data_IF_051389622810
#
_entry.id   IF_051389622810
#
_cell.length_a   1.000
_cell.length_b   1.000
_cell.length_c   1.000
_cell.angle_alpha   90.00
_cell.angle_beta   90.00
_cell.angle_gamma   90.00
#
_symmetry.space_group_name_H-M   'P 1'
#
loop_
_entity.id
_entity.type
_entity.pdbx_description
1 polymer ?
#
# COMPACT_ATOMS: atom_id res chain seq x y z
N UNK A 1 31.32 1.39 1.91
CA UNK A 1 31.09 0.13 0.89
C UNK A 1 30.90 -1.07 1.97
N UNK A 2 29.92 -1.02 2.51
CA UNK A 2 28.62 -0.41 2.59
C UNK A 2 28.02 -1.20 4.28
N UNK A 3 27.05 -0.06 4.39
CA UNK A 3 25.75 0.01 4.68
C UNK A 3 25.33 -1.02 5.80
N UNK A 4 25.05 -0.84 7.09
CA UNK A 4 24.52 -1.23 8.34
C UNK A 4 23.48 -1.63 7.81
N UNK A 5 23.00 -2.85 7.92
CA UNK A 5 21.62 -3.03 7.27
C UNK A 5 20.70 -3.52 8.67
N UNK A 6 19.61 -2.64 8.73
CA UNK A 6 19.02 -2.01 9.95
C UNK A 6 18.44 -3.42 10.93
N UNK A 7 18.37 -3.77 11.72
CA UNK A 7 18.08 -5.30 12.41
C UNK A 7 17.00 -4.36 13.13
N UNK A 8 15.91 -4.19 12.68
CA UNK A 8 14.22 -4.30 12.91
C UNK A 8 13.22 -5.58 13.03
N UNK A 9 13.99 -6.25 13.78
CA UNK A 9 13.19 -7.86 14.23
C UNK A 9 12.25 -7.30 15.19
N UNK A 10 11.02 -6.65 14.17
CA UNK A 10 9.59 -6.90 14.86
C UNK A 10 9.45 -8.14 15.46
N UNK A 11 8.92 -8.39 16.48
CA UNK A 11 8.47 -9.87 16.47
C UNK A 11 6.94 -10.38 15.49
N UNK A 12 7.35 -11.35 14.58
CA UNK A 12 6.30 -11.85 13.60
C UNK A 12 5.11 -12.34 14.45
N UNK A 13 3.85 -11.80 14.50
CA UNK A 13 2.75 -12.90 15.10
C UNK A 13 2.55 -14.17 13.96
N UNK A 14 2.19 -15.05 14.62
CA UNK A 14 2.32 -16.59 14.46
C UNK A 14 1.85 -16.34 12.96
N UNK A 15 0.79 -16.10 12.62
CA UNK A 15 0.27 -15.58 11.05
C UNK A 15 0.84 -14.62 10.13
N UNK A 16 1.76 -13.82 10.41
CA UNK A 16 2.86 -13.01 9.89
C UNK A 16 3.94 -14.34 9.22
N UNK A 17 4.35 -14.83 10.13
CA UNK A 17 5.31 -16.05 10.04
C UNK A 17 4.85 -17.02 9.18
N UNK A 18 4.13 -17.09 9.65
CA UNK A 18 3.13 -18.28 8.25
C UNK A 18 3.45 -17.91 6.83
N UNK A 19 2.39 -16.08 6.76
CA UNK A 19 2.77 -16.10 5.63
C UNK A 19 3.57 -15.90 4.55
N UNK A 20 4.62 -15.41 5.75
CA UNK A 20 6.32 -15.28 4.89
C UNK A 20 7.09 -16.82 4.52
N UNK A 21 6.63 -17.72 5.40
CA UNK A 21 6.81 -18.84 4.47
C UNK A 21 6.59 -19.69 3.67
N UNK A 22 5.02 -19.19 3.16
CA UNK A 22 4.33 -19.37 2.20
C UNK A 22 5.15 -18.28 0.92
N UNK A 23 5.35 -17.13 1.28
CA UNK A 23 6.20 -16.22 -0.08
C UNK A 23 7.31 -16.84 0.08
N UNK A 24 8.24 -17.68 1.36
CA UNK A 24 9.63 -17.94 0.72
C UNK A 24 9.03 -19.01 -0.36
N UNK A 25 8.05 -20.04 0.01
CA UNK A 25 7.88 -21.20 -0.98
C UNK A 25 7.67 -20.45 -2.21
N UNK A 26 7.18 -19.88 -2.45
CA UNK A 26 6.77 -18.96 -4.12
C UNK A 26 8.14 -18.22 -4.58
N UNK A 27 9.21 -18.13 -3.66
CA UNK A 27 10.57 -17.34 -4.29
C UNK A 27 10.16 -15.51 -4.39
N UNK A 28 8.66 -15.42 -3.00
CA UNK A 28 8.95 -14.13 -2.83
C UNK A 28 9.41 -14.12 -1.06
N UNK A 29 9.29 -12.59 -1.08
CA UNK A 29 9.19 -11.85 0.46
C UNK A 29 8.34 -10.45 0.62
N UNK A 30 7.86 -10.68 1.95
CA UNK A 30 7.57 -9.56 2.11
C UNK A 30 8.22 -8.08 2.76
N UNK A 31 8.21 -7.41 1.83
CA UNK A 31 8.95 -6.03 2.42
C UNK A 31 7.89 -5.14 3.29
N UNK A 32 8.54 -4.71 4.21
CA UNK A 32 7.96 -3.29 4.99
C UNK A 32 7.50 -2.19 4.70
N UNK A 33 6.37 -1.84 4.79
CA UNK A 33 5.88 -1.06 4.66
C UNK A 33 5.24 -0.24 5.94
N UNK A 34 5.66 0.98 5.82
CA UNK A 34 4.67 1.89 7.03
C UNK A 34 3.40 1.80 7.68
N UNK A 35 3.11 1.97 8.38
CA UNK A 35 1.52 1.02 8.59
C UNK A 35 0.71 2.81 9.26
N UNK A 36 0.62 3.05 8.32
CA UNK A 36 -0.15 4.13 8.21
C UNK A 36 -1.50 4.14 7.29
N UNK A 37 -2.02 6.02 7.34
CA UNK A 37 -3.19 5.92 6.51
C UNK A 37 -3.07 5.81 4.70
N UNK A 38 -1.67 6.21 4.56
CA UNK A 38 -0.94 5.84 3.06
C UNK A 38 -0.73 4.46 2.98
N UNK A 39 -0.74 3.69 3.52
CA UNK A 39 0.24 1.88 3.52
C UNK A 39 0.00 1.51 1.89
N UNK A 40 -1.48 1.60 1.91
CA UNK A 40 -2.06 0.90 0.35
C UNK A 40 -1.00 1.83 -1.07
N UNK A 41 -0.92 3.35 -0.87
CA UNK A 41 -0.36 3.57 -2.01
C UNK A 41 1.07 3.66 -1.51
N UNK A 42 1.57 3.20 -0.53
CA UNK A 42 3.13 3.20 -0.02
C UNK A 42 3.87 1.98 -0.55
N UNK A 43 2.78 0.93 -0.25
CA UNK A 43 3.03 -0.64 -0.82
C UNK A 43 2.94 -0.56 -3.06
N UNK A 44 2.10 0.56 -3.51
CA UNK A 44 2.34 0.57 -4.84
C UNK A 44 3.16 1.43 -5.27
N UNK A 45 3.84 2.26 -4.55
CA UNK A 45 4.92 3.32 -4.73
C UNK A 45 6.49 2.02 -4.91
N UNK A 46 6.03 1.51 -3.95
CA UNK A 46 7.20 0.61 -3.51
C UNK A 46 7.27 0.07 -4.68
N UNK A 47 6.73 -1.18 -5.45
CA UNK A 47 6.25 -1.73 -6.30
C UNK A 47 6.52 -1.45 -7.62
N UNK A 48 6.05 -0.01 -8.21
CA UNK A 48 6.02 0.64 -9.13
C UNK A 48 7.46 1.92 -9.28
N UNK A 49 8.08 2.03 -7.96
CA UNK A 49 9.13 3.51 -8.25
C UNK A 49 10.11 2.80 -7.11
N UNK A 50 9.92 1.82 -6.70
CA UNK A 50 10.98 1.33 -5.59
C UNK A 50 11.14 2.53 -4.86
N UNK A 51 10.07 3.10 -4.15
CA UNK A 51 10.00 4.33 -3.35
C UNK A 51 8.95 4.56 -2.68
N UNK A 52 8.79 4.33 -1.52
CA UNK A 52 7.38 4.58 -0.52
C UNK A 52 7.07 5.55 -0.83
N UNK A 53 8.09 7.14 -0.66
CA UNK A 53 8.08 8.47 -0.34
C UNK A 53 7.02 9.20 -1.75
N UNK A 54 6.71 8.14 -2.68
CA UNK A 54 6.47 8.51 -3.80
C UNK A 54 5.01 7.91 -3.90
N UNK A 55 4.39 7.77 -3.01
CA UNK A 55 3.00 7.70 -2.24
C UNK A 55 1.77 8.50 -2.47
N UNK A 56 2.10 9.61 -2.94
CA UNK A 56 1.57 11.18 -2.96
C UNK A 56 1.37 11.16 -4.41
N UNK A 57 2.13 11.23 -5.40
CA UNK A 57 2.35 11.11 -6.91
C UNK A 57 1.11 9.66 -7.38
N UNK A 58 1.63 8.42 -6.86
CA UNK A 58 0.85 7.46 -6.80
C UNK A 58 -0.95 7.93 -6.74
N UNK A 59 -1.27 8.67 -5.35
CA UNK A 59 -3.06 8.59 -5.47
C UNK A 59 -2.89 9.89 -5.78
N UNK A 60 -2.23 10.78 -6.42
CA UNK A 60 -3.02 11.76 -7.39
C UNK A 60 -3.18 11.27 -9.04
N UNK A 61 -2.22 10.20 -9.24
CA UNK A 61 -2.72 9.59 -10.69
C UNK A 61 -4.03 8.72 -10.88
N UNK A 62 -3.55 8.36 -9.25
CA UNK A 62 -5.43 7.59 -9.24
C UNK A 62 -6.36 7.92 -8.75
N UNK A 63 -6.26 9.32 -8.45
CA UNK A 63 -7.39 10.15 -8.34
C UNK A 63 -7.90 10.85 -9.50
N UNK A 64 -6.98 10.94 -10.02
CA UNK A 64 -6.92 11.56 -11.55
C UNK A 64 -7.59 10.90 -12.47
N UNK A 65 -7.57 9.42 -12.93
CA UNK A 65 -7.59 8.18 -13.50
C UNK A 65 -9.28 8.23 -13.29
N UNK A 66 -9.56 8.05 -11.51
CA UNK A 66 -11.20 7.70 -11.33
C UNK A 66 -11.57 9.05 -11.72
N UNK A 67 -11.31 10.04 -11.68
CA UNK A 67 -12.03 11.20 -12.33
C UNK A 67 -12.34 11.44 -13.58
N UNK A 68 -11.66 11.22 -14.43
CA UNK A 68 -11.45 10.74 -15.87
C UNK A 68 -12.15 9.51 -16.74
N UNK A 69 -12.86 8.78 -15.27
CA UNK A 69 -13.34 7.18 -15.96
C UNK A 69 -14.57 7.39 -15.14
N UNK A 70 -15.07 8.43 -14.78
CA UNK A 70 -16.52 8.55 -13.43
C UNK A 70 -16.99 7.75 -14.27
N UNK A 71 -17.49 7.66 -15.93
CA UNK A 71 -19.01 6.76 -16.12
C UNK A 71 -18.62 5.15 -15.64
N UNK A 72 -17.49 4.82 -15.88
CA UNK A 72 -17.38 3.44 -15.83
C UNK A 72 -16.81 2.91 -14.09
N UNK A 73 -16.49 3.84 -13.08
CA UNK A 73 -16.34 3.18 -12.23
C UNK A 73 -17.39 3.64 -10.86
N UNK A 74 -18.23 5.08 -11.16
CA UNK A 74 -19.54 5.23 -10.49
C UNK A 74 -19.87 4.36 -9.24
N UNK A 75 -20.67 3.04 -9.80
CA UNK A 75 -21.21 1.80 -9.21
C UNK A 75 -20.00 1.12 -8.22
N UNK A 76 -18.83 1.02 -8.70
CA UNK A 76 -17.82 0.40 -7.53
C UNK A 76 -17.18 1.45 -6.42
N UNK A 77 -17.08 2.54 -7.31
CA UNK A 77 -16.42 4.09 -6.37
C UNK A 77 -17.72 4.04 -5.28
N UNK A 78 -18.97 4.00 -5.03
CA UNK A 78 -19.97 4.27 -4.72
C UNK A 78 -20.19 3.39 -3.18
N UNK A 79 -19.93 1.95 -3.51
CA UNK A 79 -19.62 1.05 -2.45
C UNK A 79 -18.17 1.63 -1.59
N UNK A 80 -17.05 2.00 -1.98
CA UNK A 80 -15.65 1.76 -2.08
C UNK A 80 -15.72 3.65 -1.04
N UNK A 81 -16.03 4.67 -1.70
CA UNK A 81 -15.92 6.02 -1.51
C UNK A 81 -16.79 6.19 0.23
N UNK A 82 -18.37 5.35 0.18
CA UNK A 82 -18.61 5.17 1.46
C UNK A 82 -18.23 5.50 2.56
N UNK A 83 -17.03 4.61 2.53
CA UNK A 83 -16.39 4.24 4.06
C UNK A 83 -15.30 5.11 3.95
N UNK A 84 -14.80 6.53 3.39
CA UNK A 84 -14.19 7.37 3.23
C UNK A 84 -14.90 8.69 3.48
N UNK A 85 -16.06 9.01 2.94
CA UNK A 85 -16.08 10.69 2.42
C UNK A 85 -16.60 11.25 4.11
N UNK A 86 -16.73 10.55 4.98
CA UNK A 86 -17.28 10.83 6.14
C UNK A 86 -16.07 10.77 7.33
N UNK A 87 -14.83 10.97 6.86
CA UNK A 87 -14.08 11.33 8.06
C UNK A 87 -13.18 12.37 7.49
N UNK A 88 -13.81 13.78 6.75
CA UNK A 88 -12.98 14.50 6.48
C UNK A 88 -13.90 16.02 6.67
N UNK A 89 -15.18 15.94 7.07
CA UNK A 89 -15.67 17.01 7.49
C UNK A 89 -16.38 17.03 8.92
N UNK A 90 -15.24 17.19 9.89
CA UNK A 90 -14.87 16.73 11.37
C UNK A 90 -13.82 17.43 11.90
#
# INVERSE_FOLDING_TARGET
>A
MDGQGEKGTVACSKDEAAMDSYLRSEGLYRKKIAKDGSCLFRAVAEQAMHSQSEHLKIRKSCIKYLRETRGQYEAAIKTFIRVELEQSFG
#
